data_IF_925783603847
#
_entry.id   IF_925783603847
#
_cell.length_a   1.000
_cell.length_b   1.000
_cell.length_c   1.000
_cell.angle_alpha   90.00
_cell.angle_beta   90.00
_cell.angle_gamma   90.00
#
_symmetry.space_group_name_H-M   'P 1'
#
loop_
_entity.id
_entity.type
_entity.pdbx_description
1 polymer ?
#
# COMPACT_ATOMS: atom_id res chain seq x y z
N UNK A 1 8.06 -80.22 38.74
CA UNK A 1 8.08 -80.07 36.86
C UNK A 1 7.25 -78.54 36.95
N UNK A 2 7.89 -77.41 37.50
CA UNK A 2 7.82 -76.08 36.94
C UNK A 2 8.91 -74.77 36.65
N UNK A 3 10.17 -75.47 36.79
CA UNK A 3 11.57 -74.19 37.10
C UNK A 3 11.90 -73.38 35.31
N UNK A 4 11.39 -74.25 34.75
CA UNK A 4 11.86 -73.69 33.36
C UNK A 4 11.23 -72.44 32.52
N UNK A 5 9.94 -72.26 33.12
CA UNK A 5 9.50 -71.03 32.57
C UNK A 5 9.43 -69.83 32.84
N UNK A 6 10.17 -69.60 33.93
CA UNK A 6 10.47 -68.57 34.65
C UNK A 6 11.94 -67.89 34.30
N UNK A 7 13.04 -69.09 33.51
CA UNK A 7 14.07 -68.28 32.94
C UNK A 7 14.11 -67.20 31.51
N UNK A 8 13.25 -67.59 30.84
CA UNK A 8 12.61 -67.27 29.76
C UNK A 8 12.10 -65.92 29.57
N UNK A 9 11.68 -65.42 30.39
CA UNK A 9 10.44 -64.34 30.35
C UNK A 9 11.59 -63.71 31.38
N UNK A 10 12.22 -63.64 31.97
CA UNK A 10 13.86 -62.75 32.49
C UNK A 10 14.62 -62.91 31.64
N UNK A 11 14.57 -62.67 30.35
CA UNK A 11 15.59 -62.26 29.26
C UNK A 11 14.99 -61.51 27.84
N UNK A 12 13.65 -61.79 28.00
CA UNK A 12 12.50 -60.97 27.70
C UNK A 12 12.49 -59.99 28.10
N UNK A 13 12.89 -59.07 29.51
CA UNK A 13 13.13 -58.13 29.89
C UNK A 13 13.95 -56.93 29.82
N UNK A 14 15.01 -57.88 29.39
CA UNK A 14 16.37 -56.83 28.80
C UNK A 14 16.17 -56.51 27.63
N UNK A 15 15.22 -56.85 26.40
CA UNK A 15 15.22 -56.66 25.54
C UNK A 15 14.14 -55.03 25.75
N UNK A 16 13.52 -54.80 26.83
CA UNK A 16 12.89 -53.39 26.96
C UNK A 16 13.95 -52.10 26.80
N UNK A 17 14.13 -52.11 25.49
CA UNK A 17 14.26 -50.71 24.63
C UNK A 17 14.69 -49.56 25.56
N UNK A 18 16.57 -49.95 25.92
CA UNK A 18 17.01 -48.74 26.19
C UNK A 18 16.79 -47.35 25.09
N UNK A 19 15.62 -47.24 25.17
CA UNK A 19 15.45 -45.93 24.36
C UNK A 19 16.05 -44.70 25.10
N UNK A 20 17.47 -44.98 23.89
CA UNK A 20 18.45 -43.89 24.34
C UNK A 20 17.60 -42.46 24.15
N UNK A 21 17.78 -41.96 24.73
CA UNK A 21 16.85 -40.27 25.08
C UNK A 21 18.31 -39.61 24.59
N UNK A 22 18.38 -39.53 23.28
CA UNK A 22 19.57 -38.15 22.59
C UNK A 22 19.17 -36.97 23.57
N UNK A 23 19.44 -36.56 24.87
CA UNK A 23 19.52 -34.70 24.65
C UNK A 23 19.88 -33.91 23.49
N UNK A 24 19.74 -32.34 23.31
CA UNK A 24 20.21 -32.11 22.80
C UNK A 24 21.13 -31.65 22.92
N UNK A 25 22.90 -31.53 22.45
CA UNK A 25 23.80 -30.69 23.10
C UNK A 25 23.49 -28.83 22.83
N UNK A 26 24.34 -28.75 24.06
CA UNK A 26 24.58 -27.58 23.99
C UNK A 26 25.31 -26.25 22.66
N UNK A 27 25.80 -27.21 22.07
CA UNK A 27 26.46 -26.57 20.77
C UNK A 27 25.32 -26.76 19.79
N UNK A 28 24.58 -27.51 19.49
CA UNK A 28 23.29 -27.17 18.74
C UNK A 28 22.16 -25.99 19.28
N UNK A 29 22.13 -25.93 20.67
CA UNK A 29 21.85 -24.48 21.11
C UNK A 29 21.69 -23.43 20.61
N UNK A 30 23.40 -23.71 20.59
CA UNK A 30 24.26 -22.11 20.56
C UNK A 30 24.16 -22.04 19.39
N UNK A 31 23.90 -22.82 17.98
CA UNK A 31 24.41 -22.46 16.44
C UNK A 31 22.83 -22.23 16.30
N UNK A 32 21.65 -22.30 16.78
CA UNK A 32 20.32 -22.47 16.22
C UNK A 32 20.14 -20.80 17.01
N UNK A 33 20.18 -20.44 17.81
CA UNK A 33 20.01 -18.88 18.46
C UNK A 33 20.80 -17.72 17.74
N UNK A 34 22.57 -18.07 17.01
CA UNK A 34 22.69 -17.43 16.24
C UNK A 34 22.58 -17.51 15.06
N UNK A 35 21.81 -18.93 14.31
CA UNK A 35 21.31 -18.58 12.75
C UNK A 35 20.13 -17.50 13.17
N UNK A 36 18.95 -17.95 14.37
CA UNK A 36 17.97 -17.04 14.50
C UNK A 36 18.25 -15.95 14.44
N UNK A 37 19.32 -15.46 14.85
CA UNK A 37 19.59 -14.12 15.35
C UNK A 37 20.35 -13.63 14.08
N UNK A 38 20.92 -14.02 13.06
CA UNK A 38 21.39 -13.24 11.59
C UNK A 38 20.42 -13.18 11.07
N UNK A 39 19.26 -14.57 10.84
CA UNK A 39 17.82 -14.42 9.78
C UNK A 39 17.30 -13.12 10.15
N UNK A 40 16.97 -13.18 11.65
CA UNK A 40 16.17 -11.93 12.55
C UNK A 40 16.66 -10.62 11.76
N UNK A 41 17.93 -10.57 12.17
CA UNK A 41 18.85 -9.44 11.64
C UNK A 41 18.21 -8.76 10.35
N UNK A 42 18.38 -9.72 9.29
CA UNK A 42 18.23 -9.31 8.08
C UNK A 42 16.39 -8.96 7.43
N UNK A 43 16.06 -9.28 8.09
CA UNK A 43 14.31 -9.02 8.03
C UNK A 43 13.82 -7.78 8.45
N UNK A 44 14.53 -7.00 9.27
CA UNK A 44 14.62 -5.85 10.00
C UNK A 44 14.92 -4.42 8.66
N UNK A 45 15.40 -5.32 8.14
CA UNK A 45 16.20 -4.05 7.31
C UNK A 45 15.06 -3.98 5.66
N UNK A 46 14.58 -4.98 5.54
CA UNK A 46 13.24 -4.97 4.57
C UNK A 46 12.41 -4.56 4.54
N UNK A 47 11.80 -4.55 5.92
CA UNK A 47 10.44 -3.92 6.07
C UNK A 47 10.24 -2.15 5.68
N UNK A 48 10.75 -1.67 6.33
CA UNK A 48 11.40 -0.31 6.37
C UNK A 48 10.79 0.61 4.82
N UNK A 49 10.47 -0.05 3.59
CA UNK A 49 9.68 0.51 2.19
C UNK A 49 8.68 -0.17 1.69
N UNK A 50 8.11 -1.42 2.35
CA UNK A 50 6.77 -2.30 1.69
C UNK A 50 5.84 -0.98 2.19
N UNK A 51 5.72 -0.74 3.08
CA UNK A 51 4.11 -0.46 3.37
C UNK A 51 3.91 1.07 2.73
N UNK A 52 4.89 1.94 2.41
CA UNK A 52 4.90 3.16 1.64
C UNK A 52 4.78 2.96 -0.05
N UNK A 53 5.43 1.46 -0.76
CA UNK A 53 5.19 1.01 -1.77
C UNK A 53 3.41 0.49 -1.50
N UNK A 54 3.04 -0.45 -0.77
CA UNK A 54 2.03 -0.46 -0.84
C UNK A 54 0.66 0.90 -1.33
N UNK A 55 1.34 1.86 0.13
CA UNK A 55 0.05 2.68 -0.51
C UNK A 55 0.31 3.88 -1.27
N UNK A 56 1.57 3.49 -2.22
CA UNK A 56 2.05 4.15 -3.32
C UNK A 56 0.84 3.67 -4.11
N UNK A 57 0.53 2.27 -4.42
CA UNK A 57 0.40 1.82 -5.38
C UNK A 57 -1.24 1.69 -5.33
N UNK A 58 -1.99 2.15 -3.90
CA UNK A 58 -3.30 2.45 -3.77
C UNK A 58 -3.57 3.91 -4.48
N UNK A 59 -2.61 5.07 -4.01
CA UNK A 59 -2.51 6.24 -4.78
C UNK A 59 -2.87 6.33 -6.53
N UNK A 60 -1.88 5.29 -7.00
CA UNK A 60 -2.12 4.95 -8.34
C UNK A 60 -3.74 4.68 -8.71
N UNK A 61 -3.86 3.75 -7.95
CA UNK A 61 -5.41 2.84 -8.58
C UNK A 61 -6.51 3.73 -8.05
N UNK A 62 -6.29 4.79 -7.38
CA UNK A 62 -7.44 6.06 -6.91
C UNK A 62 -7.38 7.23 -8.07
N UNK A 63 -6.08 7.05 -8.45
CA UNK A 63 -5.89 8.51 -9.57
C UNK A 63 -6.72 7.98 -10.92
N UNK A 64 -6.39 7.02 -11.17
CA UNK A 64 -6.87 5.72 -12.31
C UNK A 64 -8.84 5.86 -12.31
N UNK A 65 -9.28 5.99 -11.11
CA UNK A 65 -10.58 5.64 -10.45
C UNK A 65 -11.26 7.11 -10.94
N UNK A 66 -10.45 8.00 -10.49
CA UNK A 66 -10.37 9.12 -10.80
C UNK A 66 -10.47 9.86 -12.41
N UNK A 67 -9.93 9.55 -12.78
CA UNK A 67 -9.28 9.39 -14.45
C UNK A 67 -10.69 9.26 -15.00
N UNK A 68 -11.11 7.85 -14.01
CA UNK A 68 -12.28 7.41 -15.02
C UNK A 68 -14.12 8.10 -14.87
N UNK A 69 -13.80 8.29 -13.87
CA UNK A 69 -14.85 8.83 -13.15
C UNK A 69 -15.25 10.61 -13.94
N UNK A 70 -13.29 11.46 -14.38
CA UNK A 70 -13.68 12.45 -14.61
C UNK A 70 -13.80 12.10 -16.78
N UNK A 71 -13.94 10.94 -17.25
CA UNK A 71 -14.04 10.68 -18.58
C UNK A 71 -15.71 10.19 -18.49
N UNK A 72 -15.89 9.89 -17.21
CA UNK A 72 -17.39 9.71 -17.73
C UNK A 72 -18.39 11.17 -17.61
N UNK A 73 -17.56 12.14 -16.51
CA UNK A 73 -18.19 13.02 -16.88
C UNK A 73 -18.11 13.83 -17.69
N UNK A 74 -17.03 13.53 -18.65
CA UNK A 74 -16.86 14.10 -20.13
C UNK A 74 -17.83 13.57 -21.20
N UNK A 75 -18.42 13.06 -20.79
CA UNK A 75 -19.70 12.36 -21.82
C UNK A 75 -20.90 13.15 -21.70
N UNK A 76 -21.42 12.88 -20.67
CA UNK A 76 -22.63 13.75 -19.91
C UNK A 76 -22.88 14.94 -20.30
N UNK A 77 -23.42 15.87 -20.37
CA UNK A 77 -24.24 17.12 -20.32
C UNK A 77 -24.92 17.02 -18.98
N UNK A 78 -23.83 18.04 -18.19
CA UNK A 78 -24.40 18.46 -16.95
C UNK A 78 -25.34 19.92 -16.79
N UNK A 79 -26.63 19.64 -16.47
CA UNK A 79 -27.13 21.08 -16.81
C UNK A 79 -26.80 21.78 -15.68
N UNK A 80 -26.74 23.18 -15.79
CA UNK A 80 -25.98 24.05 -14.60
C UNK A 80 -25.24 24.33 -13.73
N UNK A 81 -23.79 23.71 -14.36
CA UNK A 81 -22.26 24.44 -14.39
C UNK A 81 -21.27 23.04 -14.94
N UNK A 82 -20.30 23.76 -15.42
CA UNK A 82 -19.22 22.87 -15.82
C UNK A 82 -18.85 22.01 -14.64
N UNK A 83 -18.55 20.73 -15.29
CA UNK A 83 -17.34 19.36 -14.99
C UNK A 83 -16.03 20.44 -13.90
N UNK A 84 -16.33 19.64 -13.06
CA UNK A 84 -15.13 20.15 -11.53
C UNK A 84 -15.68 21.52 -11.06
N UNK A 85 -16.53 21.69 -10.34
CA UNK A 85 -16.64 22.43 -8.80
C UNK A 85 -15.65 21.63 -8.11
N UNK A 86 -14.82 21.48 -8.38
CA UNK A 86 -13.52 21.57 -7.42
C UNK A 86 -13.57 22.66 -6.25
N UNK A 87 -14.50 22.57 -5.22
CA UNK A 87 -14.48 23.85 -4.23
C UNK A 87 -13.17 23.58 -3.47
N UNK A 88 -12.33 24.75 -3.78
CA UNK A 88 -10.78 24.70 -3.63
C UNK A 88 -10.89 25.65 -2.27
N UNK A 89 -10.31 25.11 -1.16
CA UNK A 89 -9.43 25.29 -0.32
C UNK A 89 -8.27 25.89 -0.36
N UNK A 90 -7.81 27.21 -0.33
CA UNK A 90 -6.24 27.21 -0.49
C UNK A 90 -5.47 26.58 0.58
N UNK A 91 -4.58 25.72 -0.12
CA UNK A 91 -3.64 25.11 0.75
C UNK A 91 -2.33 25.58 0.83
N UNK A 92 -2.16 26.50 1.51
CA UNK A 92 -0.59 27.42 2.13
C UNK A 92 0.41 26.07 2.74
N UNK A 93 1.12 25.42 2.19
CA UNK A 93 2.24 26.18 1.71
C UNK A 93 2.48 25.28 0.00
N UNK A 94 1.40 23.94 -0.16
CA UNK A 94 1.96 23.25 -1.19
C UNK A 94 0.60 23.74 -2.50
N UNK A 95 1.22 23.33 -3.64
CA UNK A 95 0.59 24.12 -5.15
C UNK A 95 -0.66 23.05 -5.11
N UNK A 96 -1.69 23.86 -5.71
CA UNK A 96 -3.22 22.92 -6.00
C UNK A 96 -3.95 23.38 -4.89
N UNK A 97 -5.21 22.78 -5.36
CA UNK A 97 -6.53 22.96 -4.48
C UNK A 97 -6.67 21.76 -3.67
N UNK A 98 -7.20 21.43 -2.38
CA UNK A 98 -7.84 20.09 -2.08
C UNK A 98 -8.64 19.51 -2.69
N UNK A 99 -8.54 18.17 -3.50
CA UNK A 99 -9.66 17.46 -3.90
C UNK A 99 -11.47 17.47 -3.08
N UNK A 100 -12.12 18.36 -3.23
CA UNK A 100 -13.20 18.34 -2.55
C UNK A 100 -14.86 17.86 -3.41
N UNK A 101 -15.61 17.54 -2.67
CA UNK A 101 -16.83 16.22 -3.24
C UNK A 101 -17.76 16.79 -4.46
N UNK A 102 -17.60 18.16 -4.67
CA UNK A 102 -19.06 18.41 -5.17
C UNK A 102 -19.48 18.09 -6.71
N UNK A 103 -18.04 17.69 -7.71
CA UNK A 103 -18.35 17.79 -8.66
C UNK A 103 -17.78 16.21 -9.09
N UNK A 104 -17.41 15.43 -8.62
CA UNK A 104 -16.60 13.85 -9.33
C UNK A 104 -17.58 13.43 -8.61
N UNK A 105 -18.39 13.55 -7.07
CA UNK A 105 -19.31 12.54 -6.22
C UNK A 105 -20.05 11.51 -7.02
N UNK A 106 -20.66 12.23 -8.25
CA UNK A 106 -22.28 11.35 -8.22
C UNK A 106 -21.23 10.50 -9.52
N UNK A 107 -20.56 10.38 -10.14
CA UNK A 107 -19.18 9.63 -11.30
C UNK A 107 -18.45 8.80 -10.56
N UNK A 108 -18.25 9.46 -9.06
CA UNK A 108 -16.92 8.37 -7.85
C UNK A 108 -17.76 8.74 -6.45
N UNK A 109 -18.22 8.29 -5.86
CA UNK A 109 -18.94 8.35 -4.45
C UNK A 109 -18.64 6.79 -3.84
N UNK A 110 -17.59 6.70 -2.93
CA UNK A 110 -17.03 8.24 -1.98
C UNK A 110 -15.86 8.45 -3.22
N UNK A 111 -15.42 9.38 -3.14
CA UNK A 111 -13.74 9.95 -3.34
C UNK A 111 -13.34 9.02 -2.74
N UNK A 112 -11.95 8.78 -3.34
CA UNK A 112 -10.98 7.93 -2.46
C UNK A 112 -10.01 8.97 -2.04
N UNK A 113 -9.64 8.70 -0.44
CA UNK A 113 -9.03 9.19 0.37
C UNK A 113 -7.56 8.73 0.26
N UNK A 114 -6.81 9.70 0.41
CA UNK A 114 -5.28 9.28 0.26
C UNK A 114 -5.25 8.47 1.64
N UNK A 115 -4.04 7.53 2.07
CA UNK A 115 -3.94 6.15 2.85
C UNK A 115 -3.26 7.06 4.15
N UNK A 116 -2.48 8.18 4.03
CA UNK A 116 -2.27 9.08 4.96
C UNK A 116 -2.73 9.96 4.98
N UNK A 117 -3.15 10.78 4.20
CA UNK A 117 -4.82 11.74 4.00
C UNK A 117 -4.43 13.14 5.45
N UNK A 118 -2.90 13.00 5.11
CA UNK A 118 -2.23 14.36 5.89
C UNK A 118 -0.86 14.80 5.28
N UNK A 119 -0.86 16.38 5.54
CA UNK A 119 0.03 17.49 5.05
C UNK A 119 -0.07 17.31 3.68
N UNK A 120 0.97 16.76 2.58
CA UNK A 120 1.48 17.11 1.33
C UNK A 120 0.82 15.76 0.61
N UNK A 121 0.27 15.08 1.40
CA UNK A 121 -0.60 13.81 0.37
C UNK A 121 -1.84 13.36 1.13
N UNK A 122 -2.45 14.70 -0.01
CA UNK A 122 -3.92 14.99 0.10
C UNK A 122 -4.19 14.95 -1.31
N UNK A 123 -5.24 14.14 -2.42
CA UNK A 123 -5.32 14.75 -3.09
C UNK A 123 -5.73 16.31 -3.73
N UNK A 124 -4.78 16.22 -4.71
CA UNK A 124 -4.91 18.40 -4.70
C UNK A 124 -4.93 18.45 -6.73
N UNK A 125 -6.14 19.42 -6.58
CA UNK A 125 -6.13 19.94 -8.16
C UNK A 125 -6.58 21.14 -7.98
N UNK A 126 -6.03 21.20 -9.81
CA UNK A 126 -6.04 22.62 -10.35
C UNK A 126 -7.35 22.54 -11.42
N UNK A 127 -8.31 23.20 -11.34
CA UNK A 127 -9.61 22.96 -11.76
C UNK A 127 -9.54 23.78 -13.11
N UNK A 128 -10.30 23.76 -14.36
CA UNK A 128 -10.01 25.15 -15.53
C UNK A 128 -11.41 25.62 -15.08
N UNK A 129 -11.29 27.27 -15.02
CA UNK A 129 -12.45 28.39 -15.13
C UNK A 129 -12.73 28.55 -16.32
N UNK A 130 -12.34 28.11 -17.64
CA UNK A 130 -12.87 28.67 -18.70
C UNK A 130 -12.91 27.22 -19.86
N UNK A 131 -12.50 25.82 -19.32
CA UNK A 131 -12.54 25.29 -20.69
C UNK A 131 -13.41 23.90 -18.87
N UNK A 132 -14.56 23.33 -19.24
CA UNK A 132 -14.59 22.03 -18.19
C UNK A 132 -14.34 21.57 -18.83
N UNK A 133 -13.81 20.85 -19.37
CA UNK A 133 -13.27 19.47 -20.64
C UNK A 133 -12.17 19.27 -19.84
N UNK A 134 -11.34 20.24 -19.52
CA UNK A 134 -9.55 20.65 -19.00
C UNK A 134 -9.56 20.60 -17.23
N UNK A 135 -8.57 19.57 -16.96
CA UNK A 135 -8.32 19.24 -15.45
C UNK A 135 -6.78 19.17 -14.68
N UNK A 136 -6.73 19.46 -14.08
CA UNK A 136 -5.19 18.57 -13.38
C UNK A 136 -5.47 18.04 -12.02
N UNK A 137 -5.52 16.79 -11.41
CA UNK A 137 -5.18 16.17 -10.28
C UNK A 137 -4.46 15.17 -10.15
N UNK A 138 -3.62 15.53 -8.72
CA UNK A 138 -2.34 14.69 -8.61
C UNK A 138 -2.06 14.73 -7.03
N UNK A 139 -1.29 13.84 -7.25
CA UNK A 139 -0.93 13.20 -5.59
C UNK A 139 0.56 12.99 -5.35
N UNK A 140 1.26 13.33 -3.89
CA UNK A 140 2.36 13.00 -4.06
C UNK A 140 2.48 11.67 -3.60
N UNK A 141 3.94 11.15 -4.03
CA UNK A 141 4.28 9.70 -3.92
C UNK A 141 5.06 9.72 -2.34
N UNK A 142 5.18 8.53 -1.81
CA UNK A 142 6.05 8.88 -0.85
C UNK A 142 7.77 8.32 -1.11
N UNK A 143 8.33 7.48 -2.12
CA UNK A 143 8.74 6.99 -2.68
C UNK A 143 9.68 8.46 -3.38
N UNK A 144 8.91 9.23 -3.26
CA UNK A 144 9.65 10.98 -4.54
C UNK A 144 8.97 10.59 -5.64
N UNK A 145 8.55 11.77 -6.45
CA UNK A 145 7.82 11.88 -7.24
C UNK A 145 6.19 12.28 -6.94
N UNK A 146 5.48 11.89 -7.98
CA UNK A 146 4.21 13.00 -8.36
C UNK A 146 2.90 11.81 -9.22
N UNK A 147 2.11 11.15 -9.54
CA UNK A 147 1.32 11.17 -10.03
C UNK A 147 0.17 12.09 -10.42
N UNK A 148 -0.01 12.25 -11.69
CA UNK A 148 -0.94 13.55 -11.75
C UNK A 148 -1.95 12.84 -13.12
N UNK A 149 -3.31 13.31 -13.13
CA UNK A 149 -4.25 12.70 -14.09
C UNK A 149 -4.33 14.33 -14.91
N UNK A 150 -4.53 14.03 -16.33
CA UNK A 150 -5.15 15.36 -16.65
C UNK A 150 -6.26 14.57 -17.91
N UNK A 151 -7.02 15.38 -18.54
CA UNK A 151 -7.26 15.18 -19.95
C UNK A 151 -6.67 14.59 -20.84
N UNK A 152 -5.96 14.13 -20.74
CA UNK A 152 -4.43 13.68 -21.46
C UNK A 152 -4.48 12.19 -21.18
N UNK A 153 -4.71 11.81 -19.68
CA UNK A 153 -4.35 10.76 -18.96
C UNK A 153 -3.95 10.82 -17.87
N UNK A 154 -3.38 9.76 -17.11
CA UNK A 154 -2.72 9.57 -15.52
C UNK A 154 -1.09 9.36 -16.56
N UNK A 155 0.05 10.08 -15.39
CA UNK A 155 1.11 10.28 -16.00
C UNK A 155 2.22 10.18 -14.44
N UNK A 156 2.99 9.86 -13.95
CA UNK A 156 3.73 9.82 -13.06
C UNK A 156 4.99 11.33 -13.54
N UNK A 157 5.43 12.03 -12.96
CA UNK A 157 6.06 13.42 -12.99
C UNK A 157 7.47 13.53 -11.38
N UNK A 158 8.13 14.27 -11.62
CA UNK A 158 9.42 14.56 -11.17
C UNK A 158 9.00 15.33 -10.11
N UNK A 159 7.99 16.28 -10.88
CA UNK A 159 7.75 17.84 -9.95
C UNK A 159 5.88 18.15 -9.69
N UNK A 160 5.75 18.73 -8.87
CA UNK A 160 3.91 19.08 -8.35
C UNK A 160 3.82 19.96 -9.92
N UNK A 161 2.53 19.56 -10.09
CA UNK A 161 2.03 20.71 -11.23
C UNK A 161 1.83 22.04 -10.25
N UNK A 162 2.27 22.66 -11.09
CA UNK A 162 1.89 24.20 -10.03
C UNK A 162 1.63 25.28 -10.65
N UNK A 163 0.53 24.25 -11.86
CA UNK A 163 -0.73 25.66 -12.56
C UNK A 163 -1.35 23.98 -13.39
N UNK A 164 -2.20 24.30 -14.05
CA UNK A 164 -3.32 23.61 -14.83
C UNK A 164 -2.74 23.46 -16.20
N UNK A 165 -1.93 24.04 -16.76
CA UNK A 165 -1.00 23.65 -18.09
C UNK A 165 0.18 23.25 -17.79
N UNK A 166 0.53 22.80 -16.51
CA UNK A 166 1.65 22.02 -16.01
C UNK A 166 1.18 20.82 -16.06
N UNK A 167 0.31 20.00 -15.95
CA UNK A 167 -0.11 18.76 -16.01
C UNK A 167 0.67 18.00 -16.91
N UNK A 168 0.42 16.91 -17.13
CA UNK A 168 0.84 15.89 -18.37
C UNK A 168 -0.30 15.71 -19.63
#
# INVERSE_FOLDING_TARGET
>A
MNKRRGFILAEYERLRSRRRTKGFTLIELLIVVVVIGILAGMVFVVIGGIEANARDRVRESDMRAIFTAMERQRREVIVGGGYMAITAEPATPVPGHKLTTIAIGDFLNPIPKDPLNTGDFIYRAWPSAVNSREFCIWARLEGGGFIAVSEKGPRSMATAPISLPACP
#
